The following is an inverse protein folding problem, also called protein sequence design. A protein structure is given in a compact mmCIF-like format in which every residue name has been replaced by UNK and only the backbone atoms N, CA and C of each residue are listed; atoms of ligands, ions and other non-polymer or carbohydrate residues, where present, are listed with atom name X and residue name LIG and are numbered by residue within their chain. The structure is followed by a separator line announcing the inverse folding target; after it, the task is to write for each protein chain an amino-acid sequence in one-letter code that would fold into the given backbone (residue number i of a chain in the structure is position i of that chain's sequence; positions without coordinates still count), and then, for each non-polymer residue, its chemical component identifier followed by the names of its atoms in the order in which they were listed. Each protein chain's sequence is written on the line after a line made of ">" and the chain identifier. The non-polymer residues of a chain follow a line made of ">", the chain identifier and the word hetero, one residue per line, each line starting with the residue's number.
data_IF_687434362306
#
_entry.id   IF_687434362306
#
_cell.length_a   1.000
_cell.length_b   1.000
_cell.length_c   1.000
_cell.angle_alpha   90.00
_cell.angle_beta   90.00
_cell.angle_gamma   90.00
#
_symmetry.space_group_name_H-M   'P 1'
#
loop_
_entity.id
_entity.type
_entity.pdbx_description
1 polymer ?
#
# COMPACT_ATOMS: atom_id res chain seq x y z
N UNK A 1 21.28 6.71 -1.14
CA UNK A 1 19.99 7.08 -1.18
C UNK A 1 19.62 7.87 -2.58
N UNK A 2 18.78 7.18 -2.66
CA UNK A 2 17.84 8.02 -4.12
C UNK A 2 17.18 9.30 -3.45
N UNK A 3 17.18 10.51 -4.03
CA UNK A 3 16.46 11.56 -3.36
C UNK A 3 14.75 11.92 -3.11
N UNK A 4 14.23 10.56 -4.39
CA UNK A 4 13.24 10.29 -4.95
C UNK A 4 12.33 9.69 -4.25
N UNK A 5 11.35 10.70 -4.11
CA UNK A 5 10.19 9.95 -2.65
C UNK A 5 10.25 10.53 -1.58
N UNK A 6 11.57 11.28 -1.17
CA UNK A 6 11.66 11.48 -0.03
C UNK A 6 10.59 12.77 0.85
N UNK A 7 9.75 12.76 1.86
CA UNK A 7 9.88 13.86 2.45
C UNK A 7 9.60 14.65 3.54
N UNK A 8 9.78 16.02 3.49
CA UNK A 8 10.87 16.94 4.43
C UNK A 8 9.50 17.49 5.22
N UNK A 9 9.37 17.70 6.78
CA UNK A 9 8.35 18.39 7.07
C UNK A 9 9.36 19.09 8.62
N UNK A 10 9.19 20.33 8.90
CA UNK A 10 9.26 20.83 10.18
C UNK A 10 9.01 20.28 11.51
N UNK A 11 9.87 19.73 12.39
CA UNK A 11 9.30 19.29 13.65
C UNK A 11 8.80 20.16 14.17
N UNK A 12 8.02 21.72 14.41
CA UNK A 12 7.69 22.18 14.87
C UNK A 12 6.42 22.20 14.23
N UNK A 13 6.01 21.93 12.91
CA UNK A 13 5.11 22.06 12.07
C UNK A 13 3.94 20.51 12.35
N UNK A 14 4.95 19.10 12.69
CA UNK A 14 4.83 18.35 12.82
C UNK A 14 3.98 18.20 14.31
N UNK A 15 4.39 18.65 15.53
CA UNK A 15 4.20 18.98 16.91
C UNK A 15 3.18 19.62 16.93
N UNK A 16 2.89 20.97 16.51
CA UNK A 16 2.05 22.23 16.57
C UNK A 16 0.76 22.14 15.86
N UNK A 17 0.42 21.08 14.83
CA UNK A 17 -0.49 21.62 13.38
C UNK A 17 -1.25 20.28 13.85
N UNK A 18 -2.27 20.26 13.70
CA UNK A 18 -3.82 19.54 13.95
C UNK A 18 -4.70 19.73 12.90
N UNK A 19 -4.79 19.07 11.61
CA UNK A 19 -5.57 18.57 10.64
C UNK A 19 -6.17 17.64 10.58
N UNK A 20 -7.94 17.68 10.12
CA UNK A 20 -8.73 16.46 10.05
C UNK A 20 -8.64 16.02 8.36
N UNK A 21 -7.80 15.06 7.99
CA UNK A 21 -7.41 14.58 6.65
C UNK A 21 -7.91 12.87 6.62
N UNK A 22 -8.54 12.42 5.97
CA UNK A 22 -8.79 11.37 5.27
C UNK A 22 -7.72 10.20 5.13
N UNK A 23 -7.56 9.13 5.10
CA UNK A 23 -6.63 8.50 3.80
C UNK A 23 -6.12 8.67 2.77
N UNK A 24 -7.17 8.88 2.07
CA UNK A 24 -7.07 9.27 0.49
C UNK A 24 -6.23 10.66 0.37
N UNK A 25 -6.39 11.68 1.28
CA UNK A 25 -6.51 13.16 0.74
C UNK A 25 -4.70 12.61 1.83
N UNK A 26 -4.65 12.15 2.95
CA UNK A 26 -3.15 12.23 3.28
C UNK A 26 -2.36 11.32 2.17
N UNK A 27 -2.42 10.45 1.96
CA UNK A 27 -1.75 10.11 0.63
C UNK A 27 -1.22 10.67 -0.43
N UNK A 28 -2.51 11.55 -0.83
CA UNK A 28 -2.27 12.34 -1.87
C UNK A 28 -1.22 14.14 -1.80
N UNK A 29 -1.22 14.42 -0.23
CA UNK A 29 -0.67 15.47 0.26
C UNK A 29 0.94 14.67 0.83
N UNK A 30 1.12 13.61 0.94
CA UNK A 30 2.08 13.09 1.25
C UNK A 30 2.82 12.86 -0.30
N UNK A 31 2.18 12.27 -1.06
CA UNK A 31 2.68 12.12 -2.28
C UNK A 31 2.57 13.68 -3.47
N UNK A 32 2.21 14.25 -2.87
CA UNK A 32 2.64 15.71 -3.25
C UNK A 32 4.04 16.69 -2.80
N UNK A 33 3.84 16.16 -1.41
CA UNK A 33 5.37 16.69 -1.26
C UNK A 33 6.20 16.42 -1.28
N UNK A 34 6.29 14.86 -1.96
CA UNK A 34 7.77 13.83 -2.10
C UNK A 34 8.40 14.49 -3.60
N UNK A 35 7.30 15.30 -4.13
CA UNK A 35 7.53 16.04 -5.42
C UNK A 35 8.35 17.20 -5.21
N UNK A 36 8.39 18.19 -4.14
CA UNK A 36 8.99 19.78 -3.72
C UNK A 36 10.22 19.30 -3.57
N UNK A 37 11.22 20.26 -4.37
CA UNK A 37 12.31 19.88 -3.70
C UNK A 37 13.43 20.70 -2.69
N UNK A 38 14.59 20.37 -2.22
CA UNK A 38 14.83 20.80 -0.83
C UNK A 38 14.95 22.26 -1.61
N UNK A 39 15.54 22.77 -2.26
CA UNK A 39 15.90 23.84 -3.25
C UNK A 39 14.91 24.81 -3.77
N UNK A 40 13.72 24.51 -3.82
CA UNK A 40 12.56 25.47 -4.45
C UNK A 40 12.30 26.35 -3.40
N UNK A 41 12.70 27.95 -4.18
CA UNK A 41 12.35 29.45 -3.65
C UNK A 41 10.79 29.26 -3.26
N UNK A 42 9.97 28.31 -3.65
CA UNK A 42 8.42 28.72 -3.48
C UNK A 42 7.90 27.26 -3.83
N UNK A 43 6.85 26.84 -3.68
CA UNK A 43 5.58 26.15 -4.28
C UNK A 43 5.33 26.52 -5.62
N UNK A 44 5.45 25.54 -6.35
CA UNK A 44 5.43 25.77 -7.87
C UNK A 44 3.79 24.83 -8.24
N UNK A 45 3.40 25.29 -9.40
CA UNK A 45 2.10 24.00 -9.48
C UNK A 45 3.22 22.45 -9.64
N UNK A 46 2.80 21.67 -8.87
CA UNK A 46 3.18 19.85 -9.16
C UNK A 46 2.07 19.29 -9.96
N UNK A 47 2.63 18.75 -10.98
CA UNK A 47 1.50 17.46 -12.23
C UNK A 47 1.47 16.27 -11.60
N UNK A 48 0.60 15.98 -11.35
CA UNK A 48 0.26 14.63 -11.00
C UNK A 48 -0.59 13.84 -11.66
N UNK A 49 -0.32 12.66 -12.76
CA UNK A 49 -1.13 11.56 -13.27
C UNK A 49 -2.26 11.21 -12.52
N UNK A 50 -3.80 11.91 -12.81
CA UNK A 50 -4.95 10.97 -12.25
C UNK A 50 -4.57 9.11 -12.22
N UNK A 51 -4.24 8.70 -12.77
CA UNK A 51 -4.60 7.24 -12.89
C UNK A 51 -3.12 6.75 -11.72
N UNK A 52 -1.94 7.64 -11.29
CA UNK A 52 -1.20 7.37 -10.57
C UNK A 52 -1.74 7.86 -9.11
N UNK A 53 -2.35 8.70 -8.90
CA UNK A 53 -3.70 9.40 -7.44
C UNK A 53 -4.56 7.94 -7.55
N UNK A 54 -5.12 7.76 -8.42
CA UNK A 54 -6.01 6.19 -8.36
C UNK A 54 -5.68 4.99 -7.91
N UNK A 55 -4.02 4.68 -8.51
CA UNK A 55 -3.44 3.52 -8.10
C UNK A 55 -2.85 3.56 -6.81
N UNK A 56 -2.32 5.15 -6.13
CA UNK A 56 -2.45 5.13 -5.04
C UNK A 56 -3.31 5.55 -3.74
N UNK A 57 -4.42 5.71 -4.77
CA UNK A 57 -6.25 4.88 -3.97
C UNK A 57 -6.14 3.75 -3.61
N UNK A 58 -5.82 3.16 -4.13
CA UNK A 58 -6.09 1.92 -4.41
C UNK A 58 -7.19 1.07 -5.48
N UNK A 59 -7.81 1.67 -6.13
CA UNK A 59 -9.02 2.09 -6.97
C UNK A 59 -8.44 1.39 -8.38
N UNK A 60 -9.44 0.55 -8.74
CA UNK A 60 -9.37 -0.21 -10.03
C UNK A 60 -10.18 0.34 -10.85
N UNK A 61 -11.08 1.30 -10.78
CA UNK A 61 -12.70 1.62 -11.56
C UNK A 61 -12.22 2.95 -12.36
N UNK A 62 -12.32 2.89 -13.43
CA UNK A 62 -12.45 4.50 -14.09
C UNK A 62 -13.58 5.02 -13.55
N UNK A 63 -14.49 5.12 -12.98
CA UNK A 63 -15.43 5.41 -12.52
C UNK A 63 -14.67 6.81 -11.31
N UNK A 64 -13.98 6.97 -11.08
CA UNK A 64 -13.12 8.19 -9.97
C UNK A 64 -12.57 8.78 -10.71
N UNK A 65 -12.20 9.13 -12.02
CA UNK A 65 -11.84 10.23 -12.52
C UNK A 65 -12.77 11.30 -12.35
N UNK A 66 -13.85 11.46 -12.62
CA UNK A 66 -14.81 12.12 -12.13
C UNK A 66 -14.82 12.79 -9.86
N UNK A 67 -13.80 11.58 -9.12
CA UNK A 67 -14.02 11.98 -7.68
C UNK A 67 -12.72 12.59 -7.45
N UNK A 68 -11.51 12.53 -8.11
CA UNK A 68 -10.71 13.67 -8.17
C UNK A 68 -10.68 14.99 -7.60
N UNK A 69 -11.26 15.69 -8.40
CA UNK A 69 -12.09 16.78 -8.07
C UNK A 69 -12.74 16.79 -7.24
N UNK A 70 -13.72 16.11 -7.03
CA UNK A 70 -14.53 15.91 -5.24
C UNK A 70 -13.35 15.71 -4.62
N UNK A 71 -12.32 14.95 -4.20
CA UNK A 71 -11.34 14.71 -3.16
C UNK A 71 -10.41 16.19 -3.03
N UNK A 72 -10.03 16.76 -4.35
CA UNK A 72 -9.04 17.86 -3.88
C UNK A 72 -10.28 19.20 -3.43
N UNK A 73 -11.17 19.28 -4.00
CA UNK A 73 -12.18 20.24 -3.44
C UNK A 73 -12.57 19.96 -2.09
N UNK A 74 -12.66 19.10 -1.18
CA UNK A 74 -12.73 18.36 -0.12
C UNK A 74 -11.52 18.92 0.34
N UNK A 75 -10.61 18.87 0.49
CA UNK A 75 -9.46 18.88 0.75
C UNK A 75 -8.87 20.11 0.88
N UNK A 76 -9.32 21.03 -0.38
CA UNK A 76 -9.10 22.71 0.02
C UNK A 76 -10.18 23.69 0.85
N UNK A 77 -11.27 22.80 1.32
CA UNK A 77 -11.97 23.04 2.02
C UNK A 77 -11.48 22.93 3.86
N UNK A 78 -10.53 22.44 4.07
CA UNK A 78 -9.55 21.82 5.10
C UNK A 78 -9.37 22.59 5.75
N UNK A 79 -9.54 24.00 6.21
CA UNK A 79 -8.69 24.82 7.08
C UNK A 79 -8.10 23.78 8.30
N UNK A 80 -6.93 24.42 8.35
CA UNK A 80 -6.06 24.21 9.36
C UNK A 80 -5.65 25.21 10.26
N UNK A 81 -4.85 25.38 11.58
CA UNK A 81 -4.76 25.97 12.21
C UNK A 81 -2.77 26.24 12.92
N UNK A 82 -2.34 26.80 12.46
CA UNK A 82 -0.94 27.00 12.83
C UNK A 82 -0.70 27.91 13.97
N UNK A 83 -0.52 27.57 15.22
CA UNK A 83 0.19 28.53 15.96
C UNK A 83 1.51 29.26 15.52
N UNK A 84 1.84 30.16 15.73
CA UNK A 84 3.45 30.66 15.72
C UNK A 84 3.75 32.07 16.93
N UNK A 85 4.85 31.88 16.94
CA UNK A 85 4.96 33.56 18.42
C UNK A 85 4.09 33.90 18.70
N UNK A 86 3.60 35.32 17.51
CA UNK A 86 2.70 36.32 18.02
C UNK A 86 1.82 36.54 16.75
N UNK A 87 1.22 34.83 16.21
CA UNK A 87 0.19 34.72 15.86
C UNK A 87 -0.54 33.66 15.24
N UNK A 88 -1.95 33.51 14.98
CA UNK A 88 -2.97 32.40 14.38
C UNK A 88 -2.48 32.11 13.10
N UNK A 89 -2.35 31.44 12.34
CA UNK A 89 -2.19 31.17 10.76
C UNK A 89 -3.35 30.20 10.66
N UNK A 90 -4.57 30.23 9.52
CA UNK A 90 -5.28 29.79 9.22
C UNK A 90 -5.22 29.43 7.69
N UNK A 91 -4.81 28.00 7.53
CA UNK A 91 -4.24 28.01 6.01
C UNK A 91 -4.74 26.28 5.91
N UNK A 92 -5.22 26.37 4.51
CA UNK A 92 -5.89 24.99 3.92
C UNK A 92 -3.83 24.67 3.79
N UNK A 93 -4.42 23.07 2.93
CA UNK A 93 -3.29 22.47 2.67
C UNK A 93 -2.65 22.76 0.86
N UNK A 94 -3.97 23.20 0.17
CA UNK A 94 -3.67 23.44 -1.39
C UNK A 94 -4.28 24.75 -1.80
N UNK A 95 -3.52 25.82 -2.34
CA UNK A 95 -4.26 26.56 -2.81
C UNK A 95 -5.39 26.85 -4.35
N UNK A 96 -4.24 25.41 -4.91
CA UNK A 96 -5.05 25.49 -6.17
C UNK A 96 -5.12 24.11 -6.56
N UNK A 97 -6.28 23.60 -7.29
CA UNK A 97 -6.28 22.75 -8.06
C UNK A 97 -6.79 22.60 -9.31
N UNK A 98 -6.02 21.98 -10.49
CA UNK A 98 -6.13 22.99 -11.68
C UNK A 98 -6.18 21.52 -12.44
N UNK A 99 -7.24 21.69 -13.77
CA UNK A 99 -7.71 20.62 -14.79
C UNK A 99 -7.88 20.74 -15.94
N UNK A 100 -6.30 20.25 -16.30
CA UNK A 100 -6.54 20.49 -17.77
C UNK A 100 -7.25 19.16 -18.64
N UNK A 101 -8.49 19.65 -18.92
CA UNK A 101 -9.28 18.95 -19.67
C UNK A 101 -8.82 18.26 -20.98
N UNK A 102 -8.85 17.12 -20.71
CA UNK A 102 -7.88 15.66 -21.95
C UNK A 102 -6.59 15.40 -21.56
N UNK A 103 -5.97 16.14 -20.51
CA UNK A 103 -4.70 16.14 -20.42
C UNK A 103 -4.04 14.65 -19.64
N UNK A 104 -5.25 14.12 -18.51
CA UNK A 104 -5.18 12.92 -17.48
C UNK A 104 -4.40 13.33 -16.37
N UNK A 105 -4.44 14.59 -16.42
CA UNK A 105 -2.93 15.61 -15.63
C UNK A 105 -4.29 16.82 -14.79
N UNK A 106 -3.58 16.52 -13.12
CA UNK A 106 -3.92 17.69 -12.67
C UNK A 106 -2.57 18.61 -12.02
N UNK A 107 -2.39 19.47 -11.91
CA UNK A 107 -1.62 20.60 -11.13
C UNK A 107 -2.67 20.84 -9.97
N UNK A 108 -1.34 20.78 -9.05
CA UNK A 108 -2.01 20.93 -7.85
C UNK A 108 -0.82 21.56 -6.97
N UNK A 109 -0.93 23.31 -6.33
CA UNK A 109 -0.50 23.70 -5.74
C UNK A 109 -0.62 24.15 -3.90
N UNK A 110 0.66 23.59 -3.49
CA UNK A 110 0.26 23.92 -1.57
C UNK A 110 0.37 25.51 -1.42
N UNK A 111 -0.35 25.61 -0.39
CA UNK A 111 -0.57 26.63 -0.02
C UNK A 111 0.88 27.80 0.76
N UNK A 112 1.14 28.74 0.11
CA UNK A 112 2.37 29.49 0.34
C UNK A 112 2.79 29.88 1.66
N UNK A 113 1.78 29.41 2.67
CA UNK A 113 1.92 30.09 4.02
C UNK A 113 2.74 28.25 4.56
N UNK A 114 2.75 27.42 3.70
CA UNK A 114 3.73 26.39 4.60
C UNK A 114 4.88 26.40 4.22
N UNK A 115 4.88 27.02 3.47
CA UNK A 115 6.78 27.59 2.87
C UNK A 115 7.63 27.00 3.64
N UNK A 116 7.71 28.43 4.99
CA UNK A 116 8.39 28.13 6.27
C UNK A 116 8.35 26.28 6.58
N UNK A 117 7.58 25.41 6.39
CA UNK A 117 7.75 24.57 7.63
C UNK A 117 8.00 23.45 6.37
N UNK A 118 8.11 23.55 5.16
CA UNK A 118 8.68 22.39 4.22
C UNK A 118 9.44 22.56 2.92
N UNK A 119 10.04 23.41 2.93
CA UNK A 119 11.00 24.40 2.26
C UNK A 119 12.22 24.59 2.85
N UNK A 120 13.53 24.50 2.51
CA UNK A 120 14.89 25.22 3.08
C UNK A 120 15.21 24.56 4.09
N UNK A 121 14.68 24.03 4.66
CA UNK A 121 15.11 23.27 6.15
C UNK A 121 16.15 22.95 6.24
N UNK A 122 16.75 23.93 7.22
CA UNK A 122 18.42 23.19 7.46
C UNK A 122 18.66 22.64 9.02
N UNK A 123 17.75 22.66 10.12
CA UNK A 123 17.76 22.45 11.01
C UNK A 123 16.29 22.00 11.49
N UNK A 124 16.10 21.12 12.66
CA UNK A 124 14.82 20.50 13.36
C UNK A 124 13.70 19.89 12.64
N UNK A 125 13.93 19.20 11.58
CA UNK A 125 13.42 18.68 10.75
C UNK A 125 13.02 17.01 10.48
N UNK A 126 12.21 16.40 9.73
CA UNK A 126 11.76 15.42 9.97
C UNK A 126 12.08 15.01 8.18
N UNK A 127 12.59 13.88 8.25
CA UNK A 127 12.47 13.11 7.02
C UNK A 127 12.43 11.81 6.51
N UNK A 128 11.82 11.06 6.01
CA UNK A 128 11.21 9.74 5.94
C UNK A 128 10.89 9.38 4.27
N UNK A 129 10.58 8.45 4.27
CA UNK A 129 10.48 7.68 2.24
C UNK A 129 9.01 7.81 2.49
N UNK A 130 8.61 8.36 1.15
CA UNK A 130 6.91 8.24 1.16
C UNK A 130 6.51 6.81 1.47
N UNK A 131 7.32 5.86 1.22
CA UNK A 131 6.73 4.58 1.00
C UNK A 131 6.44 3.53 2.23
N UNK A 132 7.14 4.42 3.20
CA UNK A 132 6.67 4.16 4.45
C UNK A 132 4.95 4.70 5.01
N UNK A 133 4.63 5.25 4.67
CA UNK A 133 3.05 6.04 4.67
C UNK A 133 2.28 5.38 3.61
N UNK A 134 2.63 5.01 3.15
CA UNK A 134 1.55 4.86 1.53
C UNK A 134 1.23 3.41 1.55
N UNK A 135 1.39 2.50 2.44
CA UNK A 135 1.06 1.39 2.72
C UNK A 135 -0.10 1.04 3.86
N UNK A 136 -0.02 2.66 4.66
CA UNK A 136 -1.12 2.39 6.08
C UNK A 136 -2.18 2.52 5.55
N UNK A 137 -3.27 1.62 6.27
CA UNK A 137 -4.91 1.75 6.08
C UNK A 137 -5.82 2.85 7.37
N UNK A 138 -5.21 2.54 8.35
CA UNK A 138 -5.71 3.56 9.20
C UNK A 138 -5.20 4.90 8.92
N UNK A 139 -6.19 5.67 9.18
CA UNK A 139 -6.00 7.38 9.01
C UNK A 139 -5.31 7.87 9.62
N UNK A 140 -5.31 7.34 10.81
CA UNK A 140 -4.19 8.07 11.82
C UNK A 140 -2.78 7.71 11.95
N UNK A 141 -2.28 6.34 11.24
CA UNK A 141 -1.40 5.77 11.54
C UNK A 141 -0.51 6.66 10.72
N UNK A 142 -0.48 7.46 9.42
CA UNK A 142 0.99 8.35 9.10
C UNK A 142 1.10 9.20 9.86
N UNK A 143 -0.05 9.65 10.41
CA UNK A 143 -0.10 11.13 11.46
C UNK A 143 0.86 10.71 12.75
N UNK A 144 0.26 9.92 13.35
CA UNK A 144 1.08 8.72 14.31
C UNK A 144 2.55 8.96 13.86
N UNK A 145 2.95 8.40 13.16
CA UNK A 145 4.51 7.82 12.57
C UNK A 145 5.09 8.78 12.12
N UNK A 146 4.55 10.41 11.17
CA UNK A 146 5.14 11.34 11.83
C UNK A 146 5.63 12.19 12.80
N UNK A 147 4.54 11.99 14.01
CA UNK A 147 5.24 12.39 15.29
C UNK A 147 5.84 11.78 15.92
N UNK A 148 6.06 10.22 15.82
CA UNK A 148 6.80 9.51 16.30
C UNK A 148 8.59 9.36 15.49
N UNK A 149 8.36 9.78 14.37
CA UNK A 149 9.55 9.91 13.96
C UNK A 149 10.35 11.55 13.93
N UNK A 150 9.49 12.20 14.09
CA UNK A 150 9.82 13.60 14.27
C UNK A 150 11.01 13.43 16.05
N UNK A 151 10.72 12.74 16.79
CA UNK A 151 11.28 12.33 18.12
C UNK A 151 12.43 10.95 18.10
N UNK A 152 12.46 10.56 17.04
CA UNK A 152 13.62 9.13 16.75
C UNK A 152 15.05 9.58 17.39
N UNK A 153 15.42 10.30 17.25
CA UNK A 153 16.85 11.03 17.44
C UNK A 153 16.70 11.69 19.04
N UNK A 154 15.65 11.59 19.45
CA UNK A 154 15.73 12.02 20.90
C UNK A 154 16.62 11.52 22.27
N UNK A 155 17.73 12.03 22.31
CA UNK A 155 18.82 10.89 23.30
C UNK A 155 18.17 10.10 24.63
N UNK A 156 17.43 9.97 25.20
CA UNK A 156 16.31 9.19 26.05
C UNK A 156 15.37 7.72 25.45
N UNK A 157 15.41 8.45 23.86
CA UNK A 157 14.73 6.98 23.25
C UNK A 157 13.07 6.49 23.42
N UNK A 158 12.70 7.69 23.88
CA UNK A 158 11.22 7.72 24.07
C UNK A 158 10.70 9.24 24.33
N UNK A 159 9.32 9.25 23.85
CA UNK A 159 8.35 10.65 24.07
C UNK A 159 7.14 10.37 24.82
N UNK A 160 7.15 10.79 25.62
CA UNK A 160 5.76 11.12 26.81
C UNK A 160 4.61 12.03 26.00
N UNK A 161 3.59 11.42 25.72
CA UNK A 161 2.68 12.22 24.77
C UNK A 161 1.30 12.15 26.14
N UNK A 162 0.72 13.33 26.54
CA UNK A 162 -1.03 13.31 26.68
C UNK A 162 -1.68 12.68 26.04
N UNK A 163 -2.95 11.82 26.56
CA UNK A 163 -3.62 11.44 25.71
C UNK A 163 -4.61 12.86 25.39
N UNK A 164 -4.99 13.61 26.18
CA UNK A 164 -5.58 14.75 25.57
C UNK A 164 -4.78 15.32 24.47
N UNK A 165 -3.52 15.74 24.33
CA UNK A 165 -2.83 16.06 23.25
C UNK A 165 -2.87 15.16 22.20
N UNK A 166 -2.28 13.84 22.28
CA UNK A 166 -2.61 13.04 21.09
C UNK A 166 -3.58 12.69 20.56
N UNK A 167 -4.80 12.98 20.63
CA UNK A 167 -5.99 13.55 20.53
C UNK A 167 -6.81 14.35 19.38
N UNK A 168 -5.59 15.54 20.00
CA UNK A 168 -5.58 17.27 19.41
C UNK A 168 -5.19 17.12 17.93
N UNK A 169 -3.83 16.41 18.15
CA UNK A 169 -2.72 16.10 16.72
C UNK A 169 -3.07 15.08 16.41
N UNK A 170 -4.29 14.12 16.24
CA UNK A 170 -4.56 13.28 15.29
C UNK A 170 -6.07 13.77 14.87
N UNK A 171 -6.87 14.96 15.69
CA UNK A 171 -8.06 15.35 15.27
C UNK A 171 -8.85 13.66 15.85
N UNK A 172 -8.90 13.46 16.71
CA UNK A 172 -9.58 12.56 17.14
C UNK A 172 -10.67 12.60 18.98
N UNK A 173 -10.30 13.72 18.70
CA UNK A 173 -10.92 14.44 20.42
C UNK A 173 -12.23 14.43 20.64
N UNK A 174 -13.08 13.91 19.64
CA UNK A 174 -14.54 13.46 19.57
C UNK A 174 -14.72 12.11 19.44
N UNK A 175 -13.98 11.32 18.71
CA UNK A 175 -13.75 9.90 18.03
C UNK A 175 -13.15 9.22 19.19
N UNK A 176 -13.98 8.02 19.85
CA UNK A 176 -13.61 6.83 20.29
C UNK A 176 -13.31 7.50 21.93
N UNK A 177 -14.39 8.34 22.71
CA UNK A 177 -14.39 9.01 23.64
C UNK A 177 -13.90 8.05 25.04
N UNK A 178 -14.13 6.65 24.94
CA UNK A 178 -13.55 5.92 25.95
C UNK A 178 -11.81 5.59 25.26
N UNK A 179 -11.20 5.71 26.42
CA UNK A 179 -9.86 5.44 26.42
C UNK A 179 -9.31 4.16 25.65
N UNK A 180 -10.49 3.13 26.15
CA UNK A 180 -9.84 1.45 25.76
C UNK A 180 -10.55 1.51 24.34
N UNK A 181 -11.27 2.29 23.65
CA UNK A 181 -11.64 2.07 22.20
C UNK A 181 -10.80 3.32 21.29
N UNK A 182 -10.38 4.41 21.87
CA UNK A 182 -9.06 5.17 21.85
C UNK A 182 -7.42 4.12 21.42
N UNK A 183 -7.73 3.52 22.23
CA UNK A 183 -6.54 2.35 22.37
C UNK A 183 -6.46 1.35 21.26
N UNK A 184 -7.12 0.95 21.04
CA UNK A 184 -7.67 -0.47 20.16
C UNK A 184 -7.64 -0.06 18.82
N UNK A 185 -7.84 1.27 18.63
CA UNK A 185 -8.65 1.78 17.25
C UNK A 185 -7.59 2.40 16.31
N UNK A 186 -7.19 3.63 17.46
CA UNK A 186 -6.09 4.21 16.89
C UNK A 186 -4.59 3.75 17.41
N UNK A 187 -4.29 3.75 18.51
CA UNK A 187 -3.21 3.23 19.35
C UNK A 187 -2.57 2.25 19.11
N UNK A 188 -3.26 0.85 19.28
CA UNK A 188 -2.71 -0.41 19.05
C UNK A 188 -2.44 -0.41 17.55
N UNK A 189 -3.33 -0.34 16.39
CA UNK A 189 -3.72 -0.22 15.09
C UNK A 189 -2.49 0.20 14.22
N UNK A 190 -2.04 1.65 14.56
CA UNK A 190 -0.94 2.35 14.51
C UNK A 190 0.11 1.89 14.63
N UNK A 191 0.94 1.44 15.78
CA UNK A 191 1.75 0.97 16.42
C UNK A 191 2.15 -0.47 15.47
N UNK A 192 0.96 -1.19 14.97
CA UNK A 192 1.39 -2.39 14.56
C UNK A 192 1.68 -2.50 12.91
N UNK A 193 0.58 -1.19 12.06
CA UNK A 193 0.68 -0.36 11.02
C UNK A 193 2.64 0.50 11.01
N UNK A 194 3.05 1.00 11.45
CA UNK A 194 4.16 1.35 11.96
C UNK A 194 5.23 0.31 12.15
N UNK A 195 5.22 -0.49 12.97
CA UNK A 195 6.66 -1.45 13.08
C UNK A 195 5.84 -2.68 11.81
N UNK A 196 5.09 -2.57 11.18
CA UNK A 196 5.22 -3.65 9.90
C UNK A 196 5.75 -3.15 8.64
N UNK A 197 5.58 -1.79 8.75
CA UNK A 197 5.17 -0.87 7.31
C UNK A 197 6.42 0.14 7.38
N UNK A 198 6.81 0.14 8.60
CA UNK A 198 8.02 1.88 8.28
C UNK A 198 9.47 1.38 8.56
N UNK A 199 10.90 1.90 8.54
CA UNK A 199 11.11 2.52 9.39
C UNK A 199 11.60 2.21 10.81
N UNK A 200 10.63 2.30 11.52
CA UNK A 200 10.54 2.62 13.50
C UNK A 200 9.68 1.21 13.53
N UNK A 201 10.60 1.04 14.61
CA UNK A 201 9.79 -0.09 15.76
C UNK A 201 9.49 0.95 17.20
N UNK A 202 8.14 0.56 17.91
CA UNK A 202 7.57 1.52 18.47
C UNK A 202 6.96 0.40 19.82
N UNK A 203 7.03 0.54 20.64
CA UNK A 203 6.42 0.21 21.90
C UNK A 203 6.05 1.25 23.09
N UNK A 204 5.16 0.92 23.53
CA UNK A 204 4.32 1.95 24.69
C UNK A 204 3.54 1.48 26.30
N UNK A 205 4.34 2.36 26.79
CA UNK A 205 3.55 2.11 28.04
C UNK A 205 2.56 2.92 28.36
N UNK A 206 1.74 2.77 29.40
CA UNK A 206 0.86 3.59 29.80
C UNK A 206 1.08 4.41 31.20
N UNK A 207 1.21 5.76 31.09
CA UNK A 207 1.38 6.32 32.41
C UNK A 207 -0.21 6.42 33.34
N UNK A 208 -0.65 6.52 34.40
CA UNK A 208 -1.49 6.64 35.37
C UNK A 208 -1.61 7.48 36.05
N UNK A 209 -2.40 8.68 36.23
CA UNK A 209 -2.49 9.57 37.58
C UNK A 209 -3.38 9.10 38.14
N UNK A 210 -3.52 8.24 39.68
CA UNK A 210 -5.09 7.84 40.10
C UNK A 210 -5.09 6.36 38.92
N UNK A 211 -6.81 6.73 38.92
CA UNK A 211 -7.46 5.70 38.41
C UNK A 211 -7.33 5.62 36.45
N UNK A 212 -7.01 6.60 36.08
CA UNK A 212 -7.08 7.26 34.50
C UNK A 212 -5.71 7.29 34.08
N UNK A 213 -5.65 6.58 32.69
CA UNK A 213 -4.58 6.50 32.08
C UNK A 213 -4.29 8.61 31.50
N UNK A 214 -3.50 9.41 31.49
CA UNK A 214 -3.27 10.56 31.68
C UNK A 214 -1.94 10.52 30.13
N UNK A 215 -0.97 9.95 30.47
CA UNK A 215 -0.28 9.60 29.06
C UNK A 215 0.27 8.76 28.62
N UNK A 216 1.22 8.00 27.36
CA UNK A 216 1.43 7.09 26.46
C UNK A 216 3.03 7.32 26.44
N UNK A 217 3.97 6.62 27.04
CA UNK A 217 5.45 6.60 26.74
C UNK A 217 5.60 5.73 25.50
N UNK A 218 6.01 6.63 24.46
CA UNK A 218 6.10 5.68 23.35
C UNK A 218 7.87 5.38 23.14
N UNK A 219 8.72 4.30 23.58
CA UNK A 219 9.70 4.03 23.10
C UNK A 219 9.83 4.15 21.31
N UNK A 220 10.67 4.85 20.83
CA UNK A 220 11.35 4.82 19.30
C UNK A 220 12.57 4.08 19.03
N UNK A 221 12.73 3.27 18.35
CA UNK A 221 14.07 2.96 17.70
C UNK A 221 13.86 2.84 16.15
N UNK A 222 14.60 3.04 15.61
CA UNK A 222 14.93 2.56 14.02
C UNK A 222 15.03 1.24 13.66
N UNK A 223 14.56 0.98 12.70
CA UNK A 223 14.75 -0.44 12.10
C UNK A 223 15.25 -0.76 10.90
N UNK A 224 16.32 -1.14 10.71
CA UNK A 224 16.83 -1.29 8.98
C UNK A 224 15.95 -2.02 8.05
N UNK A 225 16.57 -1.53 6.69
CA UNK A 225 15.16 -2.58 5.78
C UNK A 225 15.38 -3.63 5.44
N UNK A 226 16.69 -4.59 6.11
CA UNK A 226 16.64 -5.73 6.22
C UNK A 226 15.98 -6.51 7.27
N UNK A 227 15.49 -5.74 8.25
CA UNK A 227 14.84 -6.03 9.14
C UNK A 227 13.13 -6.23 8.77
N UNK A 228 13.04 -5.45 7.73
CA UNK A 228 11.43 -5.23 7.23
C UNK A 228 11.08 -6.50 5.95
N UNK A 229 12.26 -6.67 5.44
CA UNK A 229 12.57 -8.43 4.69
C UNK A 229 11.91 -9.80 5.57
N UNK A 230 13.29 -9.28 6.24
CA UNK A 230 13.29 -10.22 7.56
C UNK A 230 11.59 -10.79 8.18
N UNK A 231 11.09 -9.71 8.61
CA UNK A 231 9.71 -9.77 9.15
C UNK A 231 8.77 -10.43 8.21
N UNK A 232 8.54 -9.60 6.79
CA UNK A 232 7.90 -10.38 5.81
C UNK A 232 7.69 -11.83 5.87
N UNK A 233 9.41 -12.63 5.95
CA UNK A 233 9.44 -13.84 5.82
C UNK A 233 8.94 -14.58 7.43
N UNK A 234 9.17 -13.68 8.56
CA UNK A 234 8.97 -14.33 10.31
C UNK A 234 7.60 -14.32 9.56
N UNK A 235 6.77 -13.55 9.47
CA UNK A 235 5.58 -13.83 9.82
C UNK A 235 4.46 -14.84 9.03
N UNK A 236 5.66 -15.01 7.81
CA UNK A 236 5.54 -16.45 7.04
C UNK A 236 5.65 -17.48 7.68
N UNK A 237 6.72 -17.53 8.52
CA UNK A 237 7.71 -19.28 8.92
C UNK A 237 7.45 -19.32 10.30
N UNK A 238 6.61 -18.67 11.28
CA UNK A 238 6.12 -18.97 12.52
C UNK A 238 4.95 -19.78 12.94
N UNK A 239 4.95 -21.07 13.15
CA UNK A 239 4.68 -22.56 12.83
C UNK A 239 3.84 -22.53 13.62
N UNK A 240 2.92 -23.76 14.38
CA UNK A 240 1.45 -24.14 15.07
C UNK A 240 1.87 -24.99 16.23
N UNK A 241 1.18 -24.71 17.37
CA UNK A 241 1.77 -25.54 18.86
C UNK A 241 1.47 -27.11 18.76
N UNK A 242 2.29 -27.33 19.34
CA UNK A 242 2.72 -28.92 19.89
C UNK A 242 1.48 -30.07 20.36
N UNK A 243 1.90 -31.20 20.00
CA UNK A 243 0.22 -32.22 19.46
C UNK A 243 -0.20 -32.81 20.66
N UNK A 244 -1.28 -32.76 20.61
CA UNK A 244 -2.22 -34.18 21.43
C UNK A 244 -2.05 -35.00 20.76
N UNK A 245 -2.01 -36.40 21.57
CA UNK A 245 -1.51 -37.58 20.86
C UNK A 245 -3.19 -38.22 20.40
N UNK A 246 -3.17 -38.74 19.72
CA UNK A 246 -3.88 -40.20 19.49
C UNK A 246 -4.00 -40.76 17.59
N UNK A 247 -3.59 -41.80 17.91
CA UNK A 247 -4.18 -42.98 17.04
C UNK A 247 -4.19 -43.02 15.10
N UNK A 248 -3.51 -43.52 14.29
CA UNK A 248 -3.82 -44.91 13.79
C UNK A 248 -4.62 -44.67 12.54
N UNK A 249 -4.00 -44.49 11.36
CA UNK A 249 -4.39 -45.24 10.09
C UNK A 249 -5.36 -44.47 9.07
N UNK A 250 -4.59 -44.72 7.62
CA UNK A 250 -5.17 -44.85 6.24
C UNK A 250 -5.42 -43.53 5.64
N UNK A 251 -4.84 -43.45 4.86
CA UNK A 251 -5.42 -42.67 2.99
C UNK A 251 -4.70 -41.19 2.74
N UNK A 252 -4.10 -41.44 1.83
CA UNK A 252 -2.89 -40.55 1.13
C UNK A 252 -3.42 -39.38 0.24
N UNK A 253 -4.64 -38.83 0.78
CA UNK A 253 -5.07 -37.56 0.21
C UNK A 253 -4.94 -36.14 0.66
N UNK A 254 -4.52 -36.32 2.24
CA UNK A 254 -4.59 -35.13 3.17
C UNK A 254 -3.11 -34.60 2.98
N UNK A 255 -2.10 -35.20 2.75
CA UNK A 255 -0.75 -34.52 2.70
C UNK A 255 -0.52 -33.31 1.25
N UNK A 256 -1.21 -33.59 0.41
CA UNK A 256 -0.68 -32.93 -1.06
C UNK A 256 -1.75 -31.53 -0.85
N UNK A 257 -3.14 -31.85 -0.05
CA UNK A 257 -3.89 -30.21 -0.08
C UNK A 257 -3.28 -29.57 0.65
N UNK A 258 -2.59 -29.61 1.84
CA UNK A 258 -1.43 -29.02 2.77
C UNK A 258 -0.58 -28.71 2.46
N UNK A 259 0.48 -28.71 1.31
CA UNK A 259 1.20 -28.42 0.80
C UNK A 259 0.92 -27.68 -0.68
N UNK A 260 -0.37 -27.75 -0.81
CA UNK A 260 -0.57 -26.89 -2.07
C UNK A 260 -1.22 -25.68 -1.87
N UNK A 261 -2.06 -25.80 -0.72
CA UNK A 261 -2.27 -24.68 0.34
C UNK A 261 -1.76 -23.98 0.90
N UNK A 262 -0.04 -24.02 0.98
CA UNK A 262 0.69 -24.20 1.86
C UNK A 262 1.76 -22.59 0.50
N UNK A 263 2.02 -23.57 -0.60
CA UNK A 263 1.70 -23.21 -2.03
C UNK A 263 1.09 -21.61 -2.53
N UNK A 264 0.15 -21.98 -2.26
CA UNK A 264 -1.13 -21.21 -2.72
C UNK A 264 -0.87 -19.72 -1.39
N UNK A 265 -0.69 -19.99 -0.49
CA UNK A 265 -0.43 -18.54 0.25
C UNK A 265 0.41 -18.17 0.54
N UNK A 266 1.89 -18.54 0.11
CA UNK A 266 3.29 -17.90 0.48
C UNK A 266 3.64 -16.52 -1.32
N UNK A 267 2.94 -17.25 -2.00
CA UNK A 267 3.23 -16.28 -3.33
C UNK A 267 2.22 -15.06 -3.41
N UNK A 268 1.32 -15.31 -2.66
CA UNK A 268 0.29 -13.59 -2.77
C UNK A 268 -0.60 -13.75 -3.86
N UNK A 269 -1.75 -14.55 -4.50
CA UNK A 269 -2.41 -14.54 -5.51
C UNK A 269 -4.20 -13.79 -4.93
N UNK A 270 -4.22 -13.25 -3.79
CA UNK A 270 -5.66 -12.51 -4.04
C UNK A 270 -5.91 -11.47 -5.24
N UNK A 271 -5.02 -11.11 -6.00
CA UNK A 271 -5.48 -9.99 -6.48
C UNK A 271 -5.56 -10.80 -7.69
N UNK A 272 -4.61 -11.68 -8.02
CA UNK A 272 -4.80 -12.66 -9.26
C UNK A 272 -6.27 -13.17 -10.09
N UNK A 273 -7.11 -13.49 -9.36
CA UNK A 273 -8.76 -14.00 -9.54
C UNK A 273 -9.42 -13.43 -10.44
N UNK A 274 -9.42 -12.03 -10.68
CA UNK A 274 -10.21 -11.37 -11.19
C UNK A 274 -10.28 -11.60 -12.75
N UNK A 275 -8.74 -11.81 -13.22
CA UNK A 275 -8.62 -11.82 -14.59
C UNK A 275 -7.35 -12.61 -15.03
N UNK A 276 -7.51 -13.73 -15.43
CA UNK A 276 -6.88 -15.04 -16.13
C UNK A 276 -6.00 -14.38 -17.24
N UNK A 277 -6.62 -13.27 -17.59
CA UNK A 277 -5.61 -12.46 -18.94
C UNK A 277 -4.83 -11.85 -18.55
N UNK A 278 -4.74 -11.12 -17.46
CA UNK A 278 -4.01 -10.04 -16.94
C UNK A 278 -2.49 -10.29 -17.42
N UNK A 279 -1.72 -9.43 -17.90
CA UNK A 279 -0.17 -9.67 -17.75
C UNK A 279 0.82 -9.93 -16.85
N UNK A 280 0.61 -9.99 -15.76
CA UNK A 280 1.09 -10.28 -14.63
C UNK A 280 0.99 -11.63 -14.33
N UNK A 281 -0.46 -12.51 -14.40
CA UNK A 281 -0.73 -13.63 -14.60
C UNK A 281 -0.35 -14.27 -15.61
N UNK A 282 -0.03 -14.04 -16.78
CA UNK A 282 1.10 -14.51 -17.92
C UNK A 282 2.35 -14.62 -17.30
N UNK A 283 3.01 -13.23 -17.00
CA UNK A 283 4.21 -13.54 -16.84
C UNK A 283 4.73 -14.62 -15.68
N UNK A 284 3.77 -14.60 -14.37
CA UNK A 284 3.94 -15.63 -13.34
C UNK A 284 3.76 -16.70 -14.02
N UNK A 285 2.94 -17.29 -15.11
CA UNK A 285 2.80 -18.26 -15.54
C UNK A 285 3.66 -19.27 -16.14
N UNK A 286 4.36 -18.42 -16.81
CA UNK A 286 5.55 -18.70 -18.02
C UNK A 286 7.27 -18.71 -17.15
N UNK A 287 6.84 -17.65 -15.77
CA UNK A 287 7.85 -18.50 -14.90
C UNK A 287 8.05 -19.65 -14.22
N UNK A 288 6.63 -20.27 -14.43
CA UNK A 288 7.06 -21.62 -14.07
C UNK A 288 7.19 -22.95 -14.75
N UNK A 289 8.50 -23.77 -13.98
CA UNK A 289 8.79 -24.86 -14.64
C UNK A 289 7.44 -25.81 -15.30
N UNK A 290 7.84 -26.76 -16.08
CA UNK A 290 6.57 -27.45 -16.65
C UNK A 290 5.72 -28.34 -15.80
N UNK A 291 6.66 -29.09 -15.11
CA UNK A 291 6.16 -29.87 -14.27
C UNK A 291 4.98 -28.89 -13.16
N UNK A 292 5.28 -28.16 -12.99
CA UNK A 292 5.09 -27.55 -11.50
C UNK A 292 3.79 -26.73 -12.24
N UNK A 293 3.49 -26.43 -13.76
CA UNK A 293 2.41 -25.98 -14.09
C UNK A 293 1.15 -27.09 -14.14
N UNK A 294 1.61 -28.14 -14.58
CA UNK A 294 0.62 -29.80 -14.76
C UNK A 294 0.50 -29.82 -13.55
N UNK A 295 0.96 -29.42 -12.36
CA UNK A 295 0.55 -30.00 -11.02
C UNK A 295 -0.62 -28.93 -10.32
N UNK A 296 -0.54 -27.79 -10.67
CA UNK A 296 -1.33 -26.62 -10.86
C UNK A 296 -2.91 -26.65 -11.59
N UNK A 297 -2.50 -27.52 -12.55
CA UNK A 297 -3.56 -27.86 -13.52
C UNK A 297 -4.68 -29.00 -13.11
N UNK A 298 -3.67 -30.20 -12.86
CA UNK A 298 -3.94 -31.48 -12.08
C UNK A 298 -5.01 -30.51 -10.33
N UNK A 299 -4.23 -30.33 -10.04
CA UNK A 299 -4.91 -29.77 -8.82
C UNK A 299 -6.22 -28.73 -9.05
N UNK A 300 -6.26 -27.94 -9.68
CA UNK A 300 -7.30 -27.52 -10.07
C UNK A 300 -8.67 -28.17 -10.74
N UNK A 301 -8.61 -29.13 -11.61
CA UNK A 301 -9.09 -30.11 -12.11
C UNK A 301 -9.68 -30.66 -11.17
N UNK A 302 -9.05 -31.44 -9.69
CA UNK A 302 -9.61 -31.84 -8.37
C UNK A 302 -10.42 -30.81 -8.08
N UNK A 303 -10.41 -29.50 -7.69
CA UNK A 303 -11.13 -28.85 -6.73
C UNK A 303 -12.15 -28.84 -8.02
N UNK A 304 -12.45 -28.90 -8.87
CA UNK A 304 -13.85 -28.91 -9.66
C UNK A 304 -14.79 -29.66 -9.64
N UNK A 305 -14.15 -31.18 -9.31
CA UNK A 305 -14.51 -32.48 -8.60
C UNK A 305 -15.84 -32.51 -7.63
N UNK A 306 -15.01 -32.13 -6.82
CA UNK A 306 -15.21 -31.47 -5.55
C UNK A 306 -16.44 -31.03 -4.93
N UNK A 307 -17.34 -30.40 -5.84
CA UNK A 307 -18.61 -30.04 -5.84
C UNK A 307 -18.87 -28.65 -4.87
N UNK A 308 -17.44 -27.70 -4.21
CA UNK A 308 -18.10 -26.38 -3.45
C UNK A 308 -17.26 -25.30 -3.77
N UNK A 309 -17.27 -25.25 -5.37
CA UNK A 309 -16.83 -24.11 -5.61
C UNK A 309 -17.68 -23.01 -6.54
N UNK A 310 -17.84 -21.76 -6.73
CA UNK A 310 -18.74 -21.19 -7.48
C UNK A 310 -18.30 -20.92 -8.65
N UNK A 311 -19.24 -20.49 -9.45
CA UNK A 311 -19.02 -20.37 -10.84
C UNK A 311 -17.60 -19.33 -11.82
N UNK A 312 -17.25 -18.30 -10.91
CA UNK A 312 -16.19 -18.31 -11.20
C UNK A 312 -15.24 -19.01 -10.94
N UNK A 313 -14.42 -19.87 -10.29
CA UNK A 313 -13.77 -20.39 -10.31
C UNK A 313 -13.30 -22.01 -11.35
N UNK A 314 -15.10 -22.43 -11.76
CA UNK A 314 -15.01 -23.56 -12.93
C UNK A 314 -14.76 -22.26 -14.60
N UNK A 315 -15.39 -21.31 -14.47
CA UNK A 315 -14.64 -20.24 -15.64
C UNK A 315 -13.24 -20.29 -15.38
N UNK A 316 -12.66 -20.01 -14.46
CA UNK A 316 -11.00 -19.71 -14.30
C UNK A 316 -10.25 -21.24 -14.86
N UNK A 317 -11.11 -21.97 -14.76
CA UNK A 317 -10.54 -23.70 -14.72
C UNK A 317 -10.53 -23.74 -16.17
N UNK A 318 -11.85 -23.28 -17.07
CA UNK A 318 -12.22 -23.42 -18.28
C UNK A 318 -10.83 -22.69 -19.31
N UNK A 319 -10.81 -21.22 -18.76
CA UNK A 319 -9.82 -19.94 -19.16
C UNK A 319 -8.52 -20.45 -19.46
N UNK A 320 -8.30 -21.51 -18.27
CA UNK A 320 -6.93 -21.62 -18.12
C UNK A 320 -6.47 -23.07 -18.90
N UNK A 321 -7.36 -23.97 -19.13
CA UNK A 321 -7.24 -24.95 -20.00
C UNK A 321 -6.98 -24.89 -21.38
N UNK A 322 -8.06 -23.86 -21.98
CA UNK A 322 -7.76 -22.97 -22.86
C UNK A 322 -6.41 -22.28 -23.26
N UNK A 323 -5.86 -21.16 -22.36
CA UNK A 323 -4.51 -20.34 -22.48
C UNK A 323 -3.63 -21.47 -22.87
N UNK A 324 -3.61 -22.60 -21.81
CA UNK A 324 -2.49 -23.63 -21.79
C UNK A 324 -2.68 -24.79 -23.27
N UNK A 325 -3.75 -25.09 -23.98
CA UNK A 325 -3.82 -25.17 -24.96
C UNK A 325 -3.15 -24.10 -26.57
N UNK A 326 -3.64 -23.57 -26.34
CA UNK A 326 -3.35 -22.05 -27.50
C UNK A 326 -1.64 -21.83 -27.10
N UNK A 327 -1.06 -21.67 -26.13
CA UNK A 327 0.49 -21.75 -25.79
C UNK A 327 0.74 -22.91 -26.54
N UNK A 328 0.41 -24.18 -25.94
CA UNK A 328 1.32 -25.30 -26.48
C UNK A 328 1.00 -26.08 -27.95
N UNK A 329 -0.27 -25.69 -28.91
CA UNK A 329 -0.25 -25.63 -30.19
C UNK A 329 0.13 -24.58 -31.00
N UNK A 330 0.84 -23.32 -30.68
CA UNK A 330 1.02 -22.60 -31.49
C UNK A 330 -0.15 -21.84 -32.17
N UNK A 331 -1.11 -21.75 -31.91
CA UNK A 331 -2.48 -20.82 -32.69
C UNK A 331 -1.97 -19.82 -32.59
N UNK A 332 -2.08 -19.00 -33.24
CA UNK A 332 -2.11 -17.59 -33.18
C UNK A 332 -3.00 -16.98 -32.92
N UNK A 333 -2.34 -15.90 -32.21
CA UNK A 333 -3.24 -14.95 -31.92
C UNK A 333 -2.82 -13.18 -32.83
N UNK A 334 -3.20 -13.41 -34.17
CA UNK A 334 -3.85 -12.23 -35.14
C UNK A 334 -5.16 -12.77 -35.48
N UNK A 335 -5.84 -11.59 -35.55
CA UNK A 335 -6.85 -11.03 -35.86
C UNK A 335 -6.11 -9.93 -36.70
N UNK A 336 -6.34 -9.98 -38.32
CA UNK A 336 -5.79 -9.04 -39.48
C UNK A 336 -7.46 -8.53 -39.74
N UNK A 337 -7.08 -7.21 -40.18
CA UNK A 337 -8.60 -6.30 -40.40
C UNK A 337 -9.61 -5.53 -39.20
N UNK A 338 -10.09 -4.23 -39.70
CA UNK A 338 -10.21 -3.60 -38.18
C UNK A 338 -11.69 -3.48 -38.35
N UNK A 339 -12.23 -3.11 -37.37
CA UNK A 339 -13.84 -2.93 -36.78
C UNK A 339 -15.25 -3.61 -37.38
N UNK A 340 -15.46 -4.21 -36.49
CA UNK A 340 -16.90 -3.91 -36.25
C UNK A 340 -17.23 -4.12 -34.70
N UNK A 341 -18.60 -3.25 -34.21
CA UNK A 341 -18.68 -3.45 -32.90
C UNK A 341 -18.98 -4.88 -32.47
N UNK A 342 -18.94 -5.25 -31.08
CA UNK A 342 -19.43 -6.24 -30.26
C UNK A 342 -18.94 -6.34 -29.43
N UNK A 343 -19.47 -6.10 -28.16
CA UNK A 343 -19.21 -5.76 -26.31
C UNK A 343 -18.30 -6.98 -26.27
N UNK A 344 -17.53 -7.38 -25.50
CA UNK A 344 -17.04 -7.63 -24.15
C UNK A 344 -15.55 -8.52 -25.21
N UNK A 345 -14.36 -8.36 -25.35
CA UNK A 345 -13.49 -8.76 -25.01
C UNK A 345 -11.88 -8.07 -24.90
N UNK A 346 -11.15 -7.95 -24.38
CA UNK A 346 -9.96 -7.63 -24.82
C UNK A 346 -8.68 -8.61 -24.85
N UNK A 347 -8.33 -8.00 -26.43
CA UNK A 347 -6.91 -8.96 -26.59
C UNK A 347 -6.00 -8.11 -26.11
N UNK A 348 -4.72 -8.98 -25.57
CA UNK A 348 -3.73 -8.29 -25.23
C UNK A 348 -2.70 -8.57 -26.19
N UNK A 349 -1.50 -7.48 -27.04
CA UNK A 349 -0.04 -7.40 -27.72
C UNK A 349 0.41 -7.92 -26.61
N UNK A 350 0.82 -9.40 -26.99
CA UNK A 350 2.19 -9.66 -27.13
C UNK A 350 3.16 -9.83 -27.70
N UNK A 351 4.40 -8.78 -27.21
CA UNK A 351 6.01 -8.54 -28.13
C UNK A 351 6.35 -9.64 -28.98
N UNK A 352 6.10 -9.34 -30.19
CA UNK A 352 6.72 -10.77 -31.01
C UNK A 352 8.00 -10.71 -30.55
N UNK A 353 8.89 -10.22 -29.96
CA UNK A 353 10.43 -10.39 -29.24
C UNK A 353 10.70 -11.49 -27.94
N UNK A 354 9.43 -11.00 -27.33
CA UNK A 354 9.18 -11.91 -26.21
C UNK A 354 8.61 -13.45 -26.93
N UNK A 355 8.13 -13.89 -27.40
CA UNK A 355 7.55 -14.84 -28.42
C UNK A 355 8.70 -15.93 -28.60
N UNK A 356 9.69 -14.94 -29.69
CA UNK A 356 10.90 -15.48 -30.42
C UNK A 356 11.63 -16.20 -29.49
N UNK A 357 12.35 -15.55 -28.32
CA UNK A 357 13.23 -15.82 -27.41
C UNK A 357 12.20 -16.95 -26.19
N UNK A 358 10.89 -17.28 -26.36
CA UNK A 358 10.72 -18.72 -25.81
C UNK A 358 10.51 -19.98 -26.58
N UNK A 359 10.58 -19.53 -28.17
CA UNK A 359 10.89 -20.76 -29.43
C UNK A 359 12.57 -21.05 -29.37
N UNK A 360 13.02 -20.22 -29.25
CA UNK A 360 14.74 -19.85 -28.53
C UNK A 360 15.21 -21.42 -27.23
N UNK A 361 14.35 -20.71 -26.35
CA UNK A 361 14.68 -21.75 -25.50
C UNK A 361 14.27 -22.91 -25.43
N UNK A 362 13.10 -22.91 -26.31
CA UNK A 362 12.42 -24.45 -26.40
C UNK A 362 13.33 -24.86 -27.44
N UNK A 363 13.73 -24.77 -28.17
CA UNK A 363 14.84 -25.47 -29.55
C UNK A 363 16.24 -25.58 -28.92
N UNK A 364 17.05 -25.01 -28.11
CA UNK A 364 17.84 -25.69 -27.14
C UNK A 364 17.49 -26.63 -26.43
N UNK A 365 16.66 -26.11 -25.73
CA UNK A 365 16.20 -28.02 -25.00
C UNK A 365 15.71 -29.11 -25.77
N UNK A 366 15.33 -28.92 -26.90
CA UNK A 366 15.68 -30.03 -27.56
C UNK A 366 16.46 -31.01 -28.23
N UNK A 367 17.55 -29.88 -28.26
CA UNK A 367 19.16 -30.72 -28.98
C UNK A 367 20.15 -31.16 -28.06
N UNK A 368 19.61 -31.01 -26.29
CA UNK A 368 20.34 -31.71 -25.78
C UNK A 368 19.53 -33.10 -25.03
#
# INVERSE_FOLDING_TARGET
>A
MDEKNLIKKSNYFIMNSSYDLNLEEQKLILSLASLVHPDDEGFKPYQMKIIDIMELFGVETKTKYTEIPRITKDLMKKVFEIQAENKLIQVAWLSSAEYVKGSGVVELEFSPKLKPYMLQLKERFTQYQLANVLRMKSRYSPRLYEILKANEFKKQGYEVIEVAELRRLLKAEKNYPRYNDFKKRIIEQAVKEINELTDLHIEYDEIKTGRAITSLKFYIRSQRPEQLEQKQITITAKQPAEPLKTNTTTGTEQSTLTEINTLFNVNGLKPIYKNTRSEPCINWMLSLEPGQLETVIKNLANLQRNSTINDATANLIQNWATLKNNLLTGANLISTTPQKKIENDYDIYVDPAVIEELREKERERESE
#
